data_IF_300161259700
#
_entry.id   IF_300161259700
#
_cell.length_a   1.000
_cell.length_b   1.000
_cell.length_c   1.000
_cell.angle_alpha   90.00
_cell.angle_beta   90.00
_cell.angle_gamma   90.00
#
_symmetry.space_group_name_H-M   'P 1'
#
loop_
_entity.id
_entity.type
_entity.pdbx_description
1 polymer ?
#
# COMPACT_ATOMS: atom_id res chain seq x y z
N UNK A 1 33.10 2.52 8.20
CA UNK A 1 32.03 4.07 8.32
C UNK A 1 31.07 3.50 7.66
N UNK A 2 29.64 3.03 8.03
CA UNK A 2 28.63 3.05 7.83
C UNK A 2 27.81 4.41 6.95
N UNK A 3 28.03 4.37 6.16
CA UNK A 3 27.53 5.46 5.13
C UNK A 3 25.85 4.99 4.89
N UNK A 4 25.21 6.65 5.88
CA UNK A 4 23.86 6.44 5.87
C UNK A 4 23.82 7.42 4.77
N UNK A 5 22.91 6.19 3.83
CA UNK A 5 22.47 6.43 2.65
C UNK A 5 21.24 7.22 2.41
N UNK A 6 21.14 8.56 2.87
CA UNK A 6 19.88 9.26 2.70
C UNK A 6 19.96 9.28 0.94
N UNK A 7 18.58 9.09 0.44
CA UNK A 7 17.97 8.69 -0.42
C UNK A 7 17.85 10.15 -0.72
N UNK A 8 18.28 10.61 -2.39
CA UNK A 8 18.34 12.27 -2.36
C UNK A 8 16.88 12.06 -3.02
N UNK A 9 16.10 11.33 -3.90
CA UNK A 9 14.77 11.53 -4.05
C UNK A 9 14.30 10.15 -3.20
N UNK A 10 12.68 10.50 -2.96
CA UNK A 10 11.83 9.22 -2.10
C UNK A 10 10.97 9.06 -2.85
N UNK A 11 10.81 8.30 -3.59
CA UNK A 11 9.80 7.54 -4.45
C UNK A 11 8.69 6.98 -3.45
N UNK A 12 7.31 7.81 -3.15
CA UNK A 12 6.41 7.15 -2.73
C UNK A 12 5.22 6.21 -3.72
N UNK A 13 5.15 5.22 -3.23
CA UNK A 13 4.56 3.95 -4.28
C UNK A 13 3.16 4.36 -3.81
N UNK A 14 2.45 4.78 -4.96
CA UNK A 14 0.84 4.77 -4.85
C UNK A 14 -0.40 4.24 -4.62
N UNK A 15 -0.02 2.86 -5.65
CA UNK A 15 -0.32 2.10 -5.84
C UNK A 15 -1.58 0.93 -4.73
N UNK A 16 -1.27 1.26 -4.16
CA UNK A 16 -1.96 1.20 -2.53
C UNK A 16 -3.35 1.65 -2.23
N UNK A 17 -3.92 2.02 -2.98
CA UNK A 17 -5.01 3.25 -3.16
C UNK A 17 -6.39 2.89 -3.59
N UNK A 18 -7.51 2.73 -3.10
CA UNK A 18 -8.82 2.22 -3.02
C UNK A 18 -9.18 3.04 -4.25
N UNK A 19 -9.38 4.65 -4.11
CA UNK A 19 -9.64 5.76 -4.90
C UNK A 19 -8.69 5.83 -6.55
N UNK A 20 -7.62 5.38 -6.31
CA UNK A 20 -6.41 5.79 -7.47
C UNK A 20 -6.77 4.42 -8.27
N UNK A 21 -6.50 3.24 -7.10
CA UNK A 21 -6.45 2.03 -8.20
C UNK A 21 -7.82 0.86 -8.58
N UNK A 22 -8.23 0.96 -9.88
CA UNK A 22 -9.12 -0.35 -9.64
C UNK A 22 -8.77 -1.45 -9.21
N UNK A 23 -7.57 -1.87 -9.45
CA UNK A 23 -6.89 -3.23 -9.14
C UNK A 23 -7.14 -3.23 -7.74
N UNK A 24 -6.11 -2.35 -6.78
CA UNK A 24 -6.43 -2.58 -5.30
C UNK A 24 -7.66 -2.48 -5.03
N UNK A 25 -8.58 -1.72 -5.44
CA UNK A 25 -9.85 -1.39 -4.87
C UNK A 25 -10.72 -2.67 -5.15
N UNK A 26 -10.74 -3.65 -6.00
CA UNK A 26 -11.10 -4.77 -6.45
C UNK A 26 -10.80 -5.87 -5.31
N UNK A 27 -9.49 -5.97 -4.77
CA UNK A 27 -9.31 -6.86 -3.75
C UNK A 27 -9.45 -6.49 -2.51
N UNK A 28 -9.21 -5.09 -1.80
CA UNK A 28 -10.02 -4.74 -0.68
C UNK A 28 -11.43 -5.05 -0.23
N UNK A 29 -12.05 -4.58 -1.35
CA UNK A 29 -13.83 -5.05 -1.49
C UNK A 29 -13.80 -6.56 -1.58
N UNK A 30 -13.12 -7.64 -2.29
CA UNK A 30 -13.20 -8.59 -2.10
C UNK A 30 -12.76 -9.48 -1.01
N UNK A 31 -12.21 -8.82 0.10
CA UNK A 31 -11.52 -9.13 1.10
C UNK A 31 -10.00 -9.82 1.03
N UNK A 32 -9.40 -9.45 -0.30
CA UNK A 32 -8.14 -10.55 -0.77
C UNK A 32 -7.15 -9.40 -0.35
N UNK A 33 -6.59 -9.40 0.70
CA UNK A 33 -5.72 -9.41 1.73
C UNK A 33 -4.62 -9.64 0.83
N UNK A 34 -4.09 -10.51 1.11
CA UNK A 34 -3.38 -11.61 0.84
C UNK A 34 -2.88 -10.61 -0.30
N UNK A 35 -3.45 -10.63 -1.98
CA UNK A 35 -3.17 -10.18 -2.93
C UNK A 35 -2.86 -8.62 -2.88
N UNK A 36 -3.32 -7.57 -1.91
CA UNK A 36 -3.50 -6.64 -1.74
C UNK A 36 -1.89 -6.26 -1.13
N UNK A 37 -1.39 -7.51 -0.14
CA UNK A 37 -0.15 -7.04 0.45
C UNK A 37 0.75 -7.36 -0.80
N UNK A 38 0.52 -8.00 -1.82
CA UNK A 38 1.54 -8.43 -2.64
C UNK A 38 1.71 -7.07 -3.51
N UNK A 39 0.99 -6.24 -3.61
CA UNK A 39 0.79 -5.32 -4.46
C UNK A 39 1.62 -4.18 -4.03
N UNK A 40 1.94 -4.15 -2.68
CA UNK A 40 2.66 -3.59 -1.75
C UNK A 40 4.15 -3.64 -2.04
N UNK A 41 4.47 -4.78 -2.10
CA UNK A 41 5.56 -5.86 -2.06
C UNK A 41 6.34 -5.56 -3.89
N UNK A 42 5.34 -5.46 -4.40
CA UNK A 42 6.40 -5.10 -5.84
C UNK A 42 6.04 -3.78 -6.32
N UNK A 43 5.39 -2.96 -5.75
CA UNK A 43 5.84 -1.28 -5.13
C UNK A 43 7.29 -1.10 -4.62
N UNK A 44 7.67 -2.07 -3.11
CA UNK A 44 9.19 -1.72 -2.82
C UNK A 44 9.99 -2.73 -4.22
N UNK A 45 9.55 -3.40 -4.70
CA UNK A 45 10.64 -4.56 -4.88
C UNK A 45 10.80 -3.98 -6.14
N UNK A 46 10.17 -2.59 -7.03
CA UNK A 46 10.37 -1.61 -8.17
C UNK A 46 10.77 -0.34 -7.56
N UNK A 47 11.20 -0.32 -6.78
CA UNK A 47 11.81 0.65 -5.96
C UNK A 47 11.06 2.00 -5.17
N UNK A 48 10.04 1.67 -4.88
CA UNK A 48 9.32 2.62 -3.84
C UNK A 48 10.08 2.68 -2.19
N UNK A 49 10.68 3.78 -1.43
CA UNK A 49 10.83 3.65 -0.27
C UNK A 49 10.19 3.57 0.24
N UNK A 50 8.50 4.41 0.13
CA UNK A 50 8.21 4.52 1.23
C UNK A 50 6.21 3.98 -0.23
N UNK A 51 5.18 3.30 0.97
CA UNK A 51 4.03 3.02 0.53
C UNK A 51 3.16 3.89 1.11
N UNK A 52 2.31 4.84 -0.26
CA UNK A 52 1.27 5.37 0.51
C UNK A 52 -0.24 4.84 0.53
N UNK A 53 -0.87 4.47 1.64
CA UNK A 53 -2.08 4.04 1.69
C UNK A 53 -3.35 4.21 1.85
N UNK A 54 -4.01 4.46 1.13
CA UNK A 54 -5.68 4.71 0.74
C UNK A 54 -6.62 4.10 0.84
N UNK A 55 -7.43 3.69 1.79
CA UNK A 55 -8.81 2.99 2.21
C UNK A 55 -10.02 3.40 2.02
N UNK A 56 -9.80 4.99 1.61
CA UNK A 56 -10.88 5.62 1.44
C UNK A 56 -11.95 5.11 0.19
N UNK A 57 -13.55 4.28 0.63
CA UNK A 57 -14.27 4.47 -0.38
C UNK A 57 -16.28 4.08 0.31
N UNK A 58 -16.54 5.09 -0.02
CA UNK A 58 -18.63 5.13 0.24
C UNK A 58 -18.71 4.17 0.87
N UNK A 59 -18.38 3.03 0.59
CA UNK A 59 -18.92 1.52 1.13
C UNK A 59 -18.35 0.45 2.25
N UNK A 60 -16.69 1.32 2.08
CA UNK A 60 -15.99 0.81 3.35
C UNK A 60 -15.88 0.81 4.32
N UNK A 61 -15.51 0.12 5.52
CA UNK A 61 -15.22 0.75 6.64
C UNK A 61 -13.55 0.88 6.50
N UNK A 62 -13.45 2.20 6.53
CA UNK A 62 -11.81 2.43 6.28
C UNK A 62 -10.86 2.29 7.20
N UNK A 63 -11.73 2.31 8.26
CA UNK A 63 -11.01 2.60 9.42
C UNK A 63 -10.25 0.87 9.91
N UNK A 64 -11.51 0.22 9.72
CA UNK A 64 -10.98 -1.43 9.82
C UNK A 64 -10.21 -1.66 8.45
N UNK A 65 -10.58 -1.86 7.50
CA UNK A 65 -9.69 -2.05 6.31
C UNK A 65 -8.16 -1.46 6.75
N UNK A 66 -8.02 -0.18 6.78
CA UNK A 66 -6.54 0.68 7.46
C UNK A 66 -5.67 -0.22 8.01
N UNK A 67 -6.54 -0.59 8.97
CA UNK A 67 -5.75 -1.35 10.43
C UNK A 67 -5.54 -2.79 9.93
N UNK A 68 -6.42 -3.23 9.53
CA UNK A 68 -6.51 -4.69 8.63
C UNK A 68 -4.89 -4.69 7.73
N UNK A 69 -4.97 -3.86 7.04
CA UNK A 69 -4.10 -3.98 6.14
C UNK A 69 -2.79 -3.38 6.18
N UNK A 70 -2.09 -2.72 7.53
CA UNK A 70 -1.00 -2.22 8.18
C UNK A 70 -0.87 -3.42 8.36
N UNK A 71 -1.59 -3.98 9.46
CA UNK A 71 -0.84 -5.40 10.17
C UNK A 71 -0.33 -6.49 9.55
N UNK A 72 -0.93 -6.73 8.06
CA UNK A 72 -0.28 -7.40 7.02
C UNK A 72 0.89 -7.38 6.83
N UNK A 73 1.44 -5.90 6.21
CA UNK A 73 2.36 -5.45 5.62
C UNK A 73 3.33 -5.33 6.55
N UNK A 74 3.10 -5.14 8.11
CA UNK A 74 3.88 -4.94 9.17
C UNK A 74 5.25 -5.88 9.53
#
# INVERSE_FOLDING_TARGET
>A
MTTTQTATFVNVGERTNVTGSAAFKKLILSGDYTKAVDVARQQVENGAQIIDVNMDEGLLDSETAMVTFLKLIA
#
